data_IF_456646062104
#
_entry.id   IF_456646062104
#
_cell.length_a   1.000
_cell.length_b   1.000
_cell.length_c   1.000
_cell.angle_alpha   90.00
_cell.angle_beta   90.00
_cell.angle_gamma   90.00
#
_symmetry.space_group_name_H-M   'P 1'
#
loop_
_entity.id
_entity.type
_entity.pdbx_description
1 polymer ?
#
# COMPACT_ATOMS: atom_id res chain seq x y z
N UNK A 1 -19.41 1.13 -12.60
CA UNK A 1 -19.63 -0.46 -12.87
C UNK A 1 -19.43 -0.89 -14.10
N UNK A 2 -20.59 -1.05 -14.36
CA UNK A 2 -20.87 -1.60 -15.87
C UNK A 2 -19.55 -1.42 -17.05
N UNK A 3 -19.13 -0.56 -16.96
CA UNK A 3 -17.56 -0.57 -17.61
C UNK A 3 -16.42 -1.40 -16.91
N UNK A 4 -16.97 -1.77 -15.59
CA UNK A 4 -15.66 -2.51 -15.11
C UNK A 4 -15.71 -4.31 -15.48
N UNK A 5 -16.84 -4.01 -15.48
CA UNK A 5 -17.78 -5.76 -15.71
C UNK A 5 -17.46 -5.86 -17.55
N UNK A 6 -17.62 -4.55 -18.40
CA UNK A 6 -17.46 -4.99 -19.22
C UNK A 6 -15.95 -5.23 -19.89
N UNK A 7 -15.31 -4.52 -19.15
CA UNK A 7 -13.59 -4.84 -19.16
C UNK A 7 -13.33 -6.14 -18.76
N UNK A 8 -13.74 -6.61 -17.88
CA UNK A 8 -14.24 -7.89 -17.06
C UNK A 8 -14.19 -9.17 -18.33
N UNK A 9 -15.47 -9.12 -18.58
CA UNK A 9 -16.00 -9.87 -19.57
C UNK A 9 -15.41 -9.85 -21.20
N UNK A 10 -14.82 -9.00 -21.55
CA UNK A 10 -13.49 -8.96 -22.41
C UNK A 10 -12.19 -9.23 -22.46
N UNK A 11 -11.53 -8.71 -21.37
CA UNK A 11 -10.12 -9.22 -21.18
C UNK A 11 -9.84 -10.44 -20.73
N UNK A 12 -10.64 -10.62 -19.60
CA UNK A 12 -10.41 -11.87 -18.38
C UNK A 12 -9.75 -11.37 -17.23
N UNK A 13 -9.02 -9.64 -17.40
CA UNK A 13 -8.98 -9.21 -15.90
C UNK A 13 -9.46 -9.12 -15.06
N UNK A 14 -8.87 -9.07 -13.84
CA UNK A 14 -10.01 -9.14 -12.23
C UNK A 14 -9.86 -7.79 -12.02
N UNK A 15 -11.30 -7.41 -11.44
CA UNK A 15 -11.37 -5.99 -11.10
C UNK A 15 -11.46 -5.72 -9.74
N UNK A 16 -11.51 -4.29 -9.31
CA UNK A 16 -10.86 -3.85 -8.21
C UNK A 16 -11.23 -2.64 -8.12
N UNK A 17 -12.18 -1.69 -7.09
CA UNK A 17 -12.86 -0.44 -7.20
C UNK A 17 -12.72 -0.13 -5.46
N UNK A 18 -12.79 1.19 -5.37
CA UNK A 18 -13.11 1.80 -4.11
C UNK A 18 -14.36 1.20 -3.67
N UNK A 19 -14.48 1.35 -2.44
CA UNK A 19 -15.71 1.23 -1.32
C UNK A 19 -15.55 2.56 -0.53
N UNK A 20 -16.54 3.02 -0.19
CA UNK A 20 -16.29 4.24 1.33
C UNK A 20 -17.55 4.00 2.34
N UNK A 21 -18.92 3.04 1.29
CA UNK A 21 -20.30 2.91 2.23
C UNK A 21 -20.67 1.08 2.04
N UNK A 22 -21.60 1.16 2.75
CA UNK A 22 -22.04 -0.20 2.68
C UNK A 22 -22.70 -0.51 1.11
N UNK A 23 -23.07 0.55 0.54
CA UNK A 23 -24.51 0.48 -0.47
C UNK A 23 -23.33 0.24 -1.39
N UNK A 24 -21.93 1.02 -1.79
CA UNK A 24 -20.65 1.05 -2.33
C UNK A 24 -20.14 -0.78 -1.96
N UNK A 25 -19.77 -1.01 -1.11
CA UNK A 25 -20.17 -2.80 -1.23
C UNK A 25 -21.17 -3.39 -1.70
N UNK A 26 -22.03 -3.32 -1.45
CA UNK A 26 -24.17 -4.21 -2.18
C UNK A 26 -23.44 -3.90 -3.55
N UNK A 27 -23.40 -2.45 -4.00
CA UNK A 27 -23.73 -2.01 -5.32
C UNK A 27 -22.42 -3.29 -6.03
N UNK A 28 -21.12 -3.14 -5.70
CA UNK A 28 -19.93 -3.74 -6.57
C UNK A 28 -19.95 -5.39 -6.45
N UNK A 29 -20.88 -6.13 -5.37
CA UNK A 29 -21.02 -7.59 -5.14
C UNK A 29 -21.85 -7.67 -6.15
N UNK A 30 -22.75 -7.15 -6.18
CA UNK A 30 -23.60 -7.36 -7.07
C UNK A 30 -23.57 -7.08 -8.81
N UNK A 31 -22.52 -6.03 -8.71
CA UNK A 31 -21.45 -6.14 -10.11
C UNK A 31 -20.80 -7.61 -10.65
N UNK A 32 -20.26 -7.93 -9.55
CA UNK A 32 -19.57 -8.91 -9.88
C UNK A 32 -17.88 -8.74 -9.74
N UNK A 33 -17.48 -7.26 -9.10
CA UNK A 33 -16.46 -6.84 -8.43
C UNK A 33 -15.75 -8.14 -7.86
N UNK A 34 -14.58 -8.03 -8.07
CA UNK A 34 -13.60 -9.66 -8.08
C UNK A 34 -12.98 -8.97 -6.64
N UNK A 35 -12.53 -7.65 -6.52
CA UNK A 35 -12.22 -7.25 -5.08
C UNK A 35 -12.07 -5.47 -4.77
N UNK A 36 -12.02 -5.54 -3.65
CA UNK A 36 -12.47 -3.94 -3.31
C UNK A 36 -11.33 -3.79 -2.62
N UNK A 37 -10.76 -2.03 -2.51
CA UNK A 37 -10.26 -1.35 -1.69
C UNK A 37 -11.13 -0.11 -0.95
N UNK A 38 -10.15 0.29 0.43
CA UNK A 38 -10.76 1.22 1.37
C UNK A 38 -9.67 2.12 1.13
N UNK A 39 -10.11 3.34 0.89
CA UNK A 39 -9.59 4.40 0.70
C UNK A 39 -8.97 5.07 1.70
N UNK A 40 -8.18 6.30 1.94
CA UNK A 40 -7.20 6.94 2.57
C UNK A 40 -7.95 7.69 3.79
N UNK A 41 -8.75 8.77 3.30
CA UNK A 41 -10.31 9.25 3.75
C UNK A 41 -11.01 8.49 4.73
N UNK A 42 -11.09 6.95 4.55
CA UNK A 42 -12.04 6.05 4.59
C UNK A 42 -11.93 5.28 6.23
N UNK A 43 -9.98 4.83 5.47
CA UNK A 43 -9.30 3.96 6.68
C UNK A 43 -9.41 4.81 8.17
N UNK A 44 -9.08 5.96 8.18
CA UNK A 44 -9.17 6.77 10.00
C UNK A 44 -10.63 6.74 10.38
N UNK A 45 -11.70 6.44 9.50
CA UNK A 45 -13.31 6.71 10.23
C UNK A 45 -13.21 4.78 10.59
N UNK A 46 -13.56 5.26 12.12
CA UNK A 46 -13.93 3.33 12.69
C UNK A 46 -15.31 3.01 12.18
N UNK A 47 -15.83 3.97 12.09
CA UNK A 47 -17.63 3.74 12.00
C UNK A 47 -17.54 3.56 10.59
N UNK A 48 -17.44 4.41 9.28
CA UNK A 48 -17.31 3.98 8.01
C UNK A 48 -15.98 2.31 7.74
N UNK A 49 -15.21 2.17 8.28
CA UNK A 49 -14.57 0.86 7.86
C UNK A 49 -15.65 -0.20 9.11
N UNK A 50 -16.18 -0.15 9.90
CA UNK A 50 -17.20 -0.93 10.44
C UNK A 50 -18.29 -1.10 9.84
N UNK A 51 -19.26 -0.09 9.09
CA UNK A 51 -20.49 -0.25 8.55
C UNK A 51 -19.70 -1.30 7.07
N UNK A 52 -18.49 -0.82 6.21
CA UNK A 52 -18.35 -1.47 5.71
C UNK A 52 -17.50 -3.37 5.32
N UNK A 53 -17.40 -3.17 6.71
CA UNK A 53 -17.07 -4.40 7.50
C UNK A 53 -18.20 -5.55 7.62
N UNK A 54 -19.13 -4.93 8.08
CA UNK A 54 -20.44 -5.41 7.99
C UNK A 54 -21.72 -5.63 7.05
N UNK A 55 -21.35 -4.94 6.02
CA UNK A 55 -21.88 -5.11 4.44
C UNK A 55 -20.91 -6.40 4.01
N UNK A 56 -19.52 -6.74 4.77
CA UNK A 56 -18.98 -7.63 3.92
C UNK A 56 -19.11 -8.83 4.34
N UNK A 57 -19.81 -9.02 5.26
CA UNK A 57 -20.03 -9.77 6.18
C UNK A 57 -20.48 -11.43 5.35
N UNK A 58 -19.26 -12.88 5.26
CA UNK A 58 -19.98 -13.65 4.69
C UNK A 58 -19.58 -13.63 3.47
N UNK A 59 -18.90 -12.96 3.05
CA UNK A 59 -18.11 -12.80 1.77
C UNK A 59 -16.66 -13.09 1.78
N UNK A 60 -16.53 -13.72 0.58
CA UNK A 60 -14.88 -14.01 0.43
C UNK A 60 -13.98 -13.03 -0.43
N UNK A 61 -14.85 -12.27 -0.91
CA UNK A 61 -14.07 -10.82 -1.61
C UNK A 61 -13.05 -10.29 -0.77
N UNK A 62 -11.77 -10.39 -1.51
CA UNK A 62 -10.50 -9.75 -0.81
C UNK A 62 -10.42 -8.19 -0.80
N UNK A 63 -10.01 -7.97 0.46
CA UNK A 63 -10.12 -6.57 0.29
C UNK A 63 -8.87 -6.02 0.76
N UNK A 64 -8.77 -4.34 -0.13
CA UNK A 64 -7.38 -3.77 0.18
C UNK A 64 -7.38 -2.35 1.12
N UNK A 65 -6.78 -2.47 1.92
CA UNK A 65 -6.71 -0.94 3.33
C UNK A 65 -5.34 0.02 2.94
N UNK A 66 -5.99 0.97 1.80
CA UNK A 66 -5.30 2.32 1.92
C UNK A 66 -4.46 2.96 3.41
N UNK A 67 -3.43 2.77 3.74
CA UNK A 67 -2.60 3.78 4.93
C UNK A 67 -3.94 5.05 5.20
N UNK A 68 -4.30 5.53 6.44
CA UNK A 68 -4.61 6.56 6.62
C UNK A 68 -3.57 7.74 6.23
N UNK A 69 -4.65 8.76 5.88
CA UNK A 69 -3.94 10.32 5.17
C UNK A 69 -3.04 10.45 6.06
N UNK A 70 -3.40 11.11 7.80
CA UNK A 70 -2.34 11.09 8.67
C UNK A 70 -1.64 9.99 9.20
N UNK A 71 -0.30 10.31 9.61
CA UNK A 71 1.10 9.39 10.18
C UNK A 71 0.48 8.70 11.35
N UNK A 72 -0.62 7.63 11.47
CA UNK A 72 -1.13 6.78 12.97
C UNK A 72 -0.93 5.48 11.94
N UNK A 73 -0.04 4.81 12.83
CA UNK A 73 -0.20 3.20 12.47
C UNK A 73 -1.40 2.30 13.37
N UNK A 74 -1.80 3.27 14.36
CA UNK A 74 -2.89 2.13 14.88
C UNK A 74 -4.58 2.31 14.38
N UNK A 75 -4.73 3.62 13.66
CA UNK A 75 -5.37 3.97 12.76
C UNK A 75 -5.62 2.67 11.76
N UNK A 76 -3.93 2.20 10.80
CA UNK A 76 -4.41 1.44 9.74
C UNK A 76 -4.55 -0.18 10.81
N UNK A 77 -3.81 -0.35 11.48
CA UNK A 77 -4.22 -1.38 11.97
C UNK A 77 -5.42 -1.84 12.51
N UNK A 78 -5.96 -1.04 13.43
CA UNK A 78 -7.30 -0.61 14.04
C UNK A 78 -8.98 -0.77 12.23
N UNK A 79 -8.45 -0.34 11.44
CA UNK A 79 -8.90 -0.65 10.23
C UNK A 79 -9.11 -2.56 9.82
N UNK A 80 -8.00 -2.80 9.46
CA UNK A 80 -7.49 -4.20 8.96
C UNK A 80 -8.44 -5.23 10.08
N UNK A 81 -7.79 -4.84 11.72
CA UNK A 81 -8.74 -5.63 12.80
C UNK A 81 -10.43 -5.94 12.70
N UNK A 82 -10.64 -4.30 12.20
CA UNK A 82 -12.11 -4.69 12.25
C UNK A 82 -12.74 -5.58 10.77
N UNK A 83 -12.26 -5.59 10.07
CA UNK A 83 -12.52 -6.26 8.40
C UNK A 83 -12.23 -7.74 8.88
N UNK A 84 -10.94 -8.09 9.71
CA UNK A 84 -10.86 -9.65 10.46
C UNK A 84 -11.80 -10.23 11.09
N UNK A 85 -12.29 -9.07 12.18
CA UNK A 85 -13.38 -9.47 13.23
C UNK A 85 -14.77 -9.39 12.13
N UNK A 86 -15.16 -8.91 11.32
CA UNK A 86 -16.35 -9.13 10.55
C UNK A 86 -15.78 -10.76 9.57
N UNK A 87 -14.99 -11.16 10.01
CA UNK A 87 -15.01 -12.14 9.23
C UNK A 87 -14.24 -12.16 7.56
N UNK A 88 -13.98 -11.11 7.24
CA UNK A 88 -12.89 -10.58 5.97
C UNK A 88 -11.74 -11.44 6.04
N UNK A 89 -10.83 -12.50 5.88
CA UNK A 89 -9.46 -13.44 5.92
C UNK A 89 -8.51 -12.67 4.60
N UNK A 90 -9.23 -12.44 3.39
CA UNK A 90 -8.11 -11.81 2.33
C UNK A 90 -7.79 -10.64 2.65
N UNK A 91 -7.28 -10.30 3.00
CA UNK A 91 -6.62 -8.98 3.86
C UNK A 91 -5.33 -8.21 3.15
N UNK A 92 -5.08 -6.86 1.96
CA UNK A 92 -3.90 -6.83 1.92
C UNK A 92 -3.98 -5.24 2.20
N UNK A 93 -2.65 -4.68 2.44
CA UNK A 93 -2.39 -3.15 2.97
C UNK A 93 -2.30 -2.33 1.74
N UNK A 94 -2.13 -1.50 1.44
CA UNK A 94 -1.69 -0.45 0.79
C UNK A 94 -0.96 1.36 1.14
N UNK A 95 0.14 1.12 1.02
CA UNK A 95 0.80 1.98 1.54
C UNK A 95 0.64 3.03 0.17
N UNK A 96 0.49 4.22 0.50
CA UNK A 96 0.41 5.64 -0.71
C UNK A 96 0.94 6.57 -0.12
N UNK A 97 2.08 6.63 1.41
CA UNK A 97 2.29 7.93 1.77
C UNK A 97 1.41 8.77 2.52
N UNK A 98 1.39 9.72 3.65
CA UNK A 98 1.03 10.19 4.26
C UNK A 98 1.04 11.42 4.00
N UNK A 99 -0.19 13.06 4.01
CA UNK A 99 -0.11 14.26 4.15
C UNK A 99 1.03 14.82 5.30
N UNK A 100 1.63 15.33 4.78
CA UNK A 100 2.59 16.09 5.54
C UNK A 100 2.73 18.15 5.01
N UNK A 101 2.66 18.91 6.35
CA UNK A 101 2.37 20.10 6.51
C UNK A 101 3.76 20.62 5.81
N UNK A 102 4.81 20.43 5.62
CA UNK A 102 6.06 20.56 4.93
C UNK A 102 6.17 20.17 3.50
N UNK A 103 6.76 21.02 2.33
CA UNK A 103 6.83 21.01 1.33
C UNK A 103 7.95 20.38 1.35
N UNK A 104 7.35 18.91 0.56
CA UNK A 104 8.57 17.54 0.39
C UNK A 104 8.92 17.08 -1.43
N UNK A 105 9.52 16.91 -1.72
CA UNK A 105 9.81 16.51 -3.41
C UNK A 105 8.22 15.40 -3.57
N UNK A 106 7.58 14.81 -2.68
CA UNK A 106 6.72 13.75 -2.95
C UNK A 106 5.15 14.81 -2.46
N UNK A 107 4.30 14.32 -3.35
CA UNK A 107 2.85 14.79 -2.65
C UNK A 107 2.41 14.11 -1.38
N UNK A 108 2.92 12.87 -1.07
CA UNK A 108 2.47 12.28 -0.07
C UNK A 108 3.91 11.37 0.82
N UNK A 109 4.42 12.20 1.88
CA UNK A 109 5.71 11.64 2.74
C UNK A 109 5.53 10.25 2.41
N UNK A 110 6.25 9.26 2.34
CA UNK A 110 6.20 7.85 1.98
C UNK A 110 6.68 7.29 3.52
N UNK A 111 7.52 8.26 4.31
CA UNK A 111 7.33 7.77 6.20
C UNK A 111 7.73 6.07 5.63
N UNK A 112 8.53 5.41 5.31
CA UNK A 112 8.86 4.08 5.02
C UNK A 112 8.95 3.24 6.38
N UNK A 113 9.25 3.95 7.21
CA UNK A 113 9.00 3.32 9.00
C UNK A 113 7.61 2.79 9.17
N UNK A 114 6.71 3.52 8.75
CA UNK A 114 5.18 3.09 9.04
C UNK A 114 4.95 2.01 8.07
N UNK A 115 5.12 1.47 7.25
CA UNK A 115 5.07 0.20 6.32
C UNK A 115 5.55 -0.73 6.83
N UNK A 116 6.91 -0.24 7.40
CA UNK A 116 8.17 -1.98 7.50
C UNK A 116 7.63 -2.29 9.17
N UNK A 117 7.22 -1.00 10.09
CA UNK A 117 6.22 -1.57 11.09
C UNK A 117 5.06 -2.36 11.38
N UNK A 118 4.37 -1.98 10.30
CA UNK A 118 3.25 -2.86 9.79
C UNK A 118 3.27 -4.07 9.57
N UNK A 119 4.67 -4.40 8.70
CA UNK A 119 5.06 -5.34 8.33
C UNK A 119 5.29 -6.31 9.33
N UNK A 120 6.11 -5.79 10.03
CA UNK A 120 6.92 -6.35 11.73
C UNK A 120 5.38 -7.08 12.28
N UNK A 121 4.43 -6.12 12.60
CA UNK A 121 3.48 -6.53 13.21
C UNK A 121 2.51 -7.89 12.45
N UNK A 122 2.07 -7.65 11.19
CA UNK A 122 1.72 -8.54 10.02
C UNK A 122 2.48 -9.00 9.20
N UNK A 123 3.57 -9.99 9.65
CA UNK A 123 4.26 -10.59 8.78
C UNK A 123 3.73 -11.17 7.50
N UNK A 124 2.75 -11.93 8.14
CA UNK A 124 2.02 -12.78 6.56
C UNK A 124 1.19 -11.29 5.76
N UNK A 125 0.69 -9.95 6.17
CA UNK A 125 0.05 -9.36 5.71
C UNK A 125 0.75 -8.80 4.50
N UNK A 126 0.08 -9.31 3.46
CA UNK A 126 0.71 -8.88 1.92
C UNK A 126 0.29 -7.03 1.59
N UNK A 127 1.39 -6.27 1.24
CA UNK A 127 2.22 -4.92 1.65
C UNK A 127 2.15 -4.54 0.32
N UNK A 128 1.29 -3.72 -0.84
CA UNK A 128 1.50 -2.99 -1.94
C UNK A 128 2.08 -1.48 -1.56
N UNK A 129 2.25 -1.34 -2.52
CA UNK A 129 2.92 0.60 -2.40
C UNK A 129 2.21 0.84 -3.77
N UNK A 130 1.01 1.97 -3.49
CA UNK A 130 0.86 3.15 -4.63
C UNK A 130 1.91 4.27 -4.94
N UNK A 131 2.66 4.01 -6.09
CA UNK A 131 3.37 5.12 -5.87
C UNK A 131 3.12 6.44 -6.63
N UNK A 132 1.88 6.21 -7.52
CA UNK A 132 1.38 7.31 -8.24
C UNK A 132 1.02 8.36 -6.97
N UNK A 133 0.40 8.19 -5.78
CA UNK A 133 0.19 8.86 -4.80
C UNK A 133 0.89 9.42 -4.34
N UNK A 134 2.24 8.66 -3.38
CA UNK A 134 3.10 8.74 -3.27
C UNK A 134 3.95 9.92 -3.88
N UNK A 135 4.23 9.84 -5.26
CA UNK A 135 5.27 11.01 -5.71
C UNK A 135 4.21 11.74 -5.89
N UNK A 136 3.00 11.74 -6.67
CA UNK A 136 2.59 12.69 -7.50
C UNK A 136 2.69 13.27 -8.52
N UNK A 137 3.62 12.70 -9.10
CA UNK A 137 4.11 13.68 -10.42
C UNK A 137 4.56 12.19 -10.55
N UNK A 138 4.88 12.11 -12.51
CA UNK A 138 5.49 10.96 -13.13
C UNK A 138 7.17 10.78 -13.11
N UNK A 139 7.49 11.77 -12.84
CA UNK A 139 9.30 12.00 -12.85
C UNK A 139 9.72 11.09 -11.80
N UNK A 140 8.96 10.92 -10.19
CA UNK A 140 9.29 10.22 -9.22
C UNK A 140 8.69 8.73 -9.16
N UNK A 141 7.53 8.61 -10.36
CA UNK A 141 6.87 7.14 -9.85
C UNK A 141 8.07 6.12 -10.22
N UNK A 142 9.19 5.74 -10.85
CA UNK A 142 9.85 4.61 -10.81
C UNK A 142 11.00 4.48 -9.52
N UNK A 143 11.82 5.57 -9.32
CA UNK A 143 12.26 6.04 -7.86
C UNK A 143 11.27 5.65 -6.87
N UNK A 144 10.10 5.83 -6.54
CA UNK A 144 9.58 5.38 -5.34
C UNK A 144 9.07 3.63 -6.01
N UNK A 145 8.73 3.61 -6.85
CA UNK A 145 8.42 2.07 -7.00
C UNK A 145 9.34 1.14 -6.67
N UNK A 146 10.49 1.59 -7.49
CA UNK A 146 12.24 0.81 -6.82
C UNK A 146 12.37 0.50 -5.49
N UNK A 147 12.00 1.99 -4.62
CA UNK A 147 12.04 1.44 -3.50
C UNK A 147 11.21 1.05 -2.33
N UNK A 148 10.07 0.72 -3.33
CA UNK A 148 9.09 -0.18 -2.51
C UNK A 148 9.19 -1.73 -2.59
N UNK A 149 9.77 -2.13 -3.66
CA UNK A 149 10.49 -3.33 -4.49
C UNK A 149 11.74 -3.78 -3.27
N UNK A 150 12.91 -2.67 -3.43
CA UNK A 150 13.94 -2.81 -2.22
C UNK A 150 13.43 -3.16 -0.88
N UNK A 151 12.30 -2.65 -0.46
CA UNK A 151 11.99 -2.62 1.17
C UNK A 151 10.55 -3.72 0.90
N UNK A 152 10.59 -4.73 0.04
CA UNK A 152 10.25 -6.04 -0.23
C UNK A 152 8.93 -6.16 0.01
N UNK A 153 8.30 -4.93 -0.77
CA UNK A 153 6.91 -4.91 -0.66
C UNK A 153 6.25 -6.01 -2.18
N UNK A 154 5.00 -6.51 -1.69
CA UNK A 154 4.45 -7.29 -2.54
C UNK A 154 3.99 -7.31 -4.24
N UNK A 155 3.85 -5.82 -4.23
CA UNK A 155 3.38 -5.43 -5.28
C UNK A 155 2.91 -3.83 -5.60
N UNK A 156 2.78 -3.41 -6.72
CA UNK A 156 2.63 -2.32 -6.99
C UNK A 156 1.22 -1.66 -7.37
N UNK A 157 0.75 -0.86 -7.15
CA UNK A 157 -1.00 -0.12 -7.64
C UNK A 157 -0.47 1.54 -8.62
N UNK A 158 -0.20 1.24 -9.34
CA UNK A 158 -0.35 2.09 -10.75
C UNK A 158 -1.34 2.76 -11.42
N UNK A 159 -1.59 3.90 -11.07
CA UNK A 159 -2.32 4.68 -12.19
C UNK A 159 -1.91 5.12 -13.24
N UNK A 160 -2.85 4.75 -14.31
CA UNK A 160 -2.88 4.30 -16.03
C UNK A 160 -3.80 5.43 -16.48
N UNK A 161 -3.28 6.30 -17.36
CA UNK A 161 -4.34 6.40 -18.76
C UNK A 161 -4.03 6.55 -19.97
N UNK A 162 -4.88 6.19 -21.15
CA UNK A 162 -4.66 6.72 -22.17
C UNK A 162 -4.34 7.82 -23.00
N UNK A 163 -4.36 8.85 -22.15
CA UNK A 163 -4.09 10.14 -22.63
C UNK A 163 -4.20 10.90 -21.14
N UNK A 164 -3.01 10.70 -20.46
CA UNK A 164 -3.19 11.63 -19.04
C UNK A 164 -3.11 13.04 -19.01
N UNK A 165 -2.79 14.07 -19.64
CA UNK A 165 -2.96 15.10 -19.35
C UNK A 165 -4.38 15.45 -20.15
N UNK A 166 -5.41 14.96 -20.42
CA UNK A 166 -6.64 14.93 -20.21
C UNK A 166 -7.66 14.08 -18.99
N UNK A 167 -6.95 13.80 -18.67
CA UNK A 167 -7.08 13.17 -17.15
C UNK A 167 -8.18 13.83 -16.43
N UNK A 168 -9.82 13.13 -16.39
CA UNK A 168 -10.55 14.04 -14.96
C UNK A 168 -10.04 14.39 -13.44
N UNK A 169 -9.11 13.34 -13.24
CA UNK A 169 -8.62 13.30 -12.08
C UNK A 169 -6.91 12.61 -12.10
N UNK A 170 -5.69 13.52 -11.49
CA UNK A 170 -4.77 12.88 -10.91
C UNK A 170 -3.83 12.91 -12.23
N UNK A 171 -3.98 14.07 -13.21
CA UNK A 171 -3.63 14.15 -14.28
C UNK A 171 -2.39 14.15 -14.25
N UNK A 172 -1.53 14.45 -12.96
CA UNK A 172 -0.08 14.94 -13.00
C UNK A 172 0.64 13.59 -12.72
N UNK A 173 -0.08 12.34 -12.30
CA UNK A 173 0.78 11.33 -11.55
C UNK A 173 0.39 9.74 -12.60
N UNK A 174 -0.96 9.99 -13.33
CA UNK A 174 -0.95 8.97 -14.67
C UNK A 174 0.19 8.94 -15.06
N UNK A 175 0.40 7.75 -15.95
CA UNK A 175 1.28 7.33 -17.62
C UNK A 175 0.25 6.80 -18.45
N UNK A 176 0.83 6.39 -19.38
CA UNK A 176 0.07 6.09 -20.11
C UNK A 176 0.81 4.84 -20.68
N UNK A 177 0.26 3.82 -21.36
CA UNK A 177 0.83 2.39 -20.90
C UNK A 177 2.02 1.97 -21.66
N UNK A 178 2.37 2.86 -22.77
CA UNK A 178 3.87 2.47 -23.01
C UNK A 178 4.91 3.03 -21.91
N UNK A 179 4.54 4.23 -21.25
CA UNK A 179 5.48 4.53 -20.21
C UNK A 179 5.13 3.57 -18.77
N UNK A 180 4.16 3.03 -19.01
CA UNK A 180 4.06 1.96 -18.08
C UNK A 180 4.82 0.79 -18.27
N UNK A 181 4.34 0.27 -19.56
CA UNK A 181 5.72 -0.93 -20.02
C UNK A 181 7.29 -0.50 -19.42
N UNK A 182 7.96 1.10 -19.97
CA UNK A 182 9.14 1.29 -19.69
C UNK A 182 9.05 1.31 -18.10
N UNK A 183 8.67 1.83 -17.12
CA UNK A 183 8.58 1.81 -15.63
C UNK A 183 8.52 0.29 -15.31
N UNK A 184 7.84 -0.99 -15.47
CA UNK A 184 8.20 -1.87 -15.17
C UNK A 184 9.35 -3.06 -16.05
N UNK A 185 9.42 -2.18 -16.95
CA UNK A 185 10.93 -3.34 -17.87
C UNK A 185 12.16 -2.61 -16.97
N UNK A 186 11.99 -1.36 -16.54
CA UNK A 186 12.96 -0.49 -15.28
C UNK A 186 13.27 -0.99 -14.23
N UNK A 187 12.52 -2.26 -13.90
CA UNK A 187 12.09 -2.33 -12.25
C UNK A 187 13.25 -3.58 -11.80
N UNK A 188 14.16 -3.35 -10.75
CA UNK A 188 15.10 -4.65 -10.68
C UNK A 188 14.37 -5.20 -9.73
N UNK A 189 14.38 -6.35 -9.87
CA UNK A 189 13.78 -7.34 -9.16
C UNK A 189 14.92 -7.90 -8.47
N UNK A 190 15.26 -7.92 -7.08
CA UNK A 190 16.33 -8.48 -6.46
C UNK A 190 15.65 -9.99 -5.54
N UNK A 191 16.55 -10.93 -6.18
CA UNK A 191 16.10 -12.04 -5.40
C UNK A 191 17.17 -12.17 -4.28
N UNK A 192 16.30 -12.62 -2.70
CA UNK A 192 17.27 -12.55 -1.43
C UNK A 192 18.15 -13.75 -1.43
N UNK A 193 19.51 -13.90 -2.56
CA UNK A 193 20.80 -14.78 -2.24
C UNK A 193 21.52 -14.42 -1.62
N UNK A 194 21.61 -14.14 -0.17
CA UNK A 194 22.62 -13.52 0.14
C UNK A 194 23.65 -15.22 0.48
N UNK A 195 24.61 -14.83 0.27
CA UNK A 195 25.67 -15.98 0.34
C UNK A 195 26.26 -15.98 2.09
N UNK A 196 26.88 -17.33 2.51
CA UNK A 196 26.93 -17.17 3.75
C UNK A 196 28.15 -15.88 4.28
N UNK A 197 28.65 -15.98 3.83
CA UNK A 197 29.97 -14.87 3.91
C UNK A 197 29.31 -13.37 3.97
N UNK A 198 27.90 -12.85 3.32
CA UNK A 198 27.08 -11.51 3.38
C UNK A 198 26.50 -12.01 4.86
N UNK A 199 25.70 -13.19 5.27
CA UNK A 199 24.68 -13.69 5.98
C UNK A 199 25.56 -12.70 7.85
N UNK A 200 26.83 -14.01 7.57
CA UNK A 200 28.03 -13.41 8.85
C UNK A 200 28.33 -11.76 9.20
N UNK A 201 28.49 -11.35 7.62
CA UNK A 201 28.88 -10.01 8.10
C UNK A 201 27.61 -9.19 7.87
N UNK A 202 26.54 -9.42 8.11
CA UNK A 202 24.96 -8.71 8.38
C UNK A 202 25.20 -8.96 9.83
N UNK A 203 25.28 -9.92 10.23
CA UNK A 203 25.09 -10.24 11.95
C UNK A 203 26.45 -9.64 12.67
N UNK A 204 27.44 -9.47 12.06
CA UNK A 204 28.42 -8.62 12.80
C UNK A 204 28.40 -7.33 12.64
N UNK A 205 27.99 -6.55 11.66
CA UNK A 205 27.06 -5.16 11.87
C UNK A 205 25.41 -5.31 12.58
N UNK A 206 25.07 -6.20 12.71
CA UNK A 206 24.15 -6.12 13.64
C UNK A 206 24.82 -6.12 15.24
N UNK A 207 25.20 -6.82 15.52
CA UNK A 207 25.97 -7.12 16.76
C UNK A 207 26.97 -5.78 17.25
N UNK A 208 27.33 -5.33 16.23
CA UNK A 208 27.70 -3.62 16.51
C UNK A 208 26.92 -2.30 16.86
N UNK A 209 25.93 -3.02 16.15
CA UNK A 209 24.54 -1.93 16.19
C UNK A 209 23.81 -2.05 17.41
N UNK A 210 23.74 -3.15 17.89
CA UNK A 210 23.50 -3.26 19.99
C UNK A 210 24.22 -2.97 20.15
N UNK A 211 25.86 -3.05 20.16
CA UNK A 211 26.62 -2.90 21.48
C UNK A 211 26.48 -1.36 21.67
N UNK A 212 26.33 -0.27 20.49
CA UNK A 212 26.19 1.00 20.60
C UNK A 212 24.82 1.20 21.12
N UNK A 213 23.79 0.98 20.81
CA UNK A 213 22.44 1.27 21.30
C UNK A 213 22.41 1.09 22.99
N UNK A 214 23.23 -0.39 23.52
CA UNK A 214 23.69 -0.60 24.51
C UNK A 214 24.48 0.83 25.53
N UNK A 215 25.49 1.11 24.47
CA UNK A 215 26.71 1.94 25.16
C UNK A 215 25.30 3.61 25.55
N UNK A 216 24.35 4.07 24.49
CA UNK A 216 23.47 4.99 24.47
C UNK A 216 22.44 4.55 25.74
N UNK A 217 21.75 3.79 25.53
CA UNK A 217 20.97 3.61 26.49
C UNK A 217 21.77 3.97 28.09
N UNK A 218 22.63 2.90 28.26
CA UNK A 218 23.47 3.25 29.45
C UNK A 218 24.08 4.45 29.92
N UNK A 219 24.45 5.38 29.27
CA UNK A 219 24.79 6.61 28.90
C UNK A 219 23.70 7.89 29.58
N UNK A 220 22.85 7.25 28.67
CA UNK A 220 21.07 8.15 28.77
C UNK A 220 20.63 7.89 30.53
N UNK A 221 20.96 6.37 31.13
CA UNK A 221 20.19 6.33 32.23
C UNK A 221 21.31 6.44 33.54
N UNK A 222 22.45 6.72 33.18
CA UNK A 222 23.34 7.62 33.74
C UNK A 222 23.21 8.79 34.43
N UNK A 223 21.94 9.44 33.54
CA UNK A 223 21.38 10.52 34.17
C UNK A 223 20.89 10.98 34.83
#
# INVERSE_FOLDING_TARGET
LDWLREVKETTGLITLTEVATAEHVEACLKAGIDALWIGARTTPNPFSVQEIADALKGTDVPVLVKNPINPDLGLWIGALERLRRAGVERLAAVHRGFSWFDRTPYRNDPMWEFPIRLKAAFPDLELLCDPSHIAGSRSLLGTVAQQALDLNFSGLMVETHCDPPNALSDADQQIDPGALRTLIEGLIFREASPDAALKDRLQALRDQIDRIDEDIAHKLGAR
#
